data_IF_066667835122
#
_entry.id   IF_066667835122
#
_cell.length_a   1.000
_cell.length_b   1.000
_cell.length_c   1.000
_cell.angle_alpha   90.00
_cell.angle_beta   90.00
_cell.angle_gamma   90.00
#
_symmetry.space_group_name_H-M   'P 1'
#
loop_
_entity.id
_entity.type
_entity.pdbx_description
1 polymer ?
#
# COMPACT_ATOMS: atom_id res chain seq x y z
N UNK A 1 -18.76 -16.60 -18.26
CA UNK A 1 -19.28 -14.86 -17.34
C UNK A 1 -17.48 -14.32 -18.02
N UNK A 2 -18.23 -13.02 -17.94
CA UNK A 2 -16.85 -12.04 -18.44
C UNK A 2 -15.98 -12.07 -16.91
N UNK A 3 -14.77 -12.47 -17.67
CA UNK A 3 -13.37 -11.71 -16.74
C UNK A 3 -13.51 -10.58 -16.16
N UNK A 4 -13.13 -10.10 -14.94
CA UNK A 4 -13.01 -8.81 -14.26
C UNK A 4 -11.77 -8.43 -14.65
N UNK A 5 -12.25 -7.31 -15.38
CA UNK A 5 -10.67 -6.46 -15.60
C UNK A 5 -10.67 -5.28 -14.48
N UNK A 6 -9.47 -4.76 -14.45
CA UNK A 6 -9.12 -3.76 -13.33
C UNK A 6 -8.55 -2.83 -14.07
N UNK A 7 -8.62 -1.07 -13.70
CA UNK A 7 -8.28 -0.05 -14.07
C UNK A 7 -7.45 0.33 -13.08
N UNK A 8 -6.22 1.19 -13.55
CA UNK A 8 -5.41 2.52 -12.98
C UNK A 8 -6.79 3.24 -12.10
N UNK A 9 -6.61 3.42 -10.77
CA UNK A 9 -7.61 4.47 -10.29
C UNK A 9 -7.04 5.30 -10.18
N UNK A 10 -7.36 6.79 -10.72
CA UNK A 10 -6.85 8.18 -10.49
C UNK A 10 -6.96 9.04 -9.41
N UNK A 11 -5.92 9.65 -9.27
CA UNK A 11 -5.57 10.26 -7.94
C UNK A 11 -6.44 10.92 -7.22
N UNK A 12 -6.45 11.17 -6.05
CA UNK A 12 -7.36 12.19 -5.42
C UNK A 12 -6.95 13.26 -5.33
N UNK A 13 -5.48 13.39 -5.75
CA UNK A 13 -4.58 15.30 -5.71
C UNK A 13 -3.51 15.07 -6.73
N UNK A 14 -2.69 16.39 -7.49
CA UNK A 14 -2.40 16.25 -8.23
C UNK A 14 -0.56 15.49 -7.47
N UNK A 15 0.42 15.47 -8.88
CA UNK A 15 1.14 14.61 -8.86
C UNK A 15 2.48 15.01 -7.73
N UNK A 16 2.45 16.63 -7.52
CA UNK A 16 3.18 17.67 -6.34
C UNK A 16 2.50 17.87 -5.27
N UNK A 17 1.27 17.28 -5.01
CA UNK A 17 0.62 17.75 -4.00
C UNK A 17 0.94 17.07 -2.49
N UNK A 18 2.26 16.04 -2.71
CA UNK A 18 2.66 15.73 -1.49
C UNK A 18 4.35 16.17 -1.19
N UNK A 19 4.49 17.06 -1.64
CA UNK A 19 5.72 17.48 -1.73
C UNK A 19 5.61 18.91 -0.42
N UNK A 20 6.88 18.43 0.17
CA UNK A 20 8.23 18.13 -0.01
C UNK A 20 8.50 16.55 0.44
N UNK A 21 7.62 16.07 0.64
CA UNK A 21 7.20 14.50 1.84
C UNK A 21 7.91 13.90 0.78
N UNK A 22 7.09 13.48 -0.77
CA UNK A 22 6.84 12.99 -1.57
C UNK A 22 7.31 13.71 -3.12
N UNK A 23 7.97 13.30 -3.83
CA UNK A 23 8.30 14.24 -4.65
C UNK A 23 7.12 13.62 -6.41
N UNK A 24 7.02 14.58 -6.96
CA UNK A 24 6.20 14.71 -8.14
C UNK A 24 6.35 13.57 -9.15
N UNK A 25 7.95 13.69 -9.19
CA UNK A 25 8.38 12.55 -10.16
C UNK A 25 8.27 11.23 -9.85
N UNK A 26 8.22 10.93 -8.53
CA UNK A 26 8.31 9.82 -7.96
C UNK A 26 6.68 9.13 -7.82
N UNK A 27 5.41 10.38 -7.73
CA UNK A 27 4.18 9.95 -7.54
C UNK A 27 3.72 9.59 -8.67
N UNK A 28 4.28 10.30 -10.00
CA UNK A 28 3.93 9.67 -11.34
C UNK A 28 4.73 8.60 -11.95
N UNK A 29 5.62 8.57 -11.64
CA UNK A 29 6.26 6.95 -11.78
C UNK A 29 5.81 5.42 -11.02
N UNK A 30 5.15 5.90 -9.57
CA UNK A 30 4.83 5.04 -8.97
C UNK A 30 3.85 4.57 -9.07
N UNK A 31 2.90 5.54 -9.56
CA UNK A 31 1.74 5.50 -10.27
C UNK A 31 1.46 5.49 -11.73
N UNK A 32 2.42 5.96 -12.79
CA UNK A 32 1.54 5.56 -14.17
C UNK A 32 2.27 4.41 -14.77
N UNK A 33 3.41 4.06 -13.91
CA UNK A 33 4.26 3.18 -14.20
C UNK A 33 4.17 1.62 -13.33
N UNK A 34 4.18 2.04 -12.11
CA UNK A 34 4.37 1.05 -11.13
C UNK A 34 3.21 0.48 -10.97
N UNK A 35 2.23 0.88 -10.30
CA UNK A 35 0.85 0.48 -10.18
C UNK A 35 0.38 -0.04 -11.86
N UNK A 36 0.39 0.73 -12.60
CA UNK A 36 0.17 0.43 -13.70
C UNK A 36 0.33 -0.96 -14.30
N UNK A 37 1.60 -1.36 -14.10
CA UNK A 37 2.47 -2.73 -14.17
C UNK A 37 2.04 -3.81 -13.27
N UNK A 38 1.36 -3.85 -12.46
CA UNK A 38 0.48 -4.41 -11.91
C UNK A 38 -0.80 -4.74 -12.29
N UNK A 39 -1.65 -3.64 -12.41
CA UNK A 39 -3.02 -4.17 -12.94
C UNK A 39 -2.75 -4.71 -14.25
N UNK A 40 -1.85 -4.08 -15.33
CA UNK A 40 -1.73 -5.16 -16.61
C UNK A 40 -1.10 -6.38 -16.50
N UNK A 41 -0.29 -6.76 -15.35
CA UNK A 41 -0.14 -8.27 -15.26
C UNK A 41 -1.36 -9.19 -14.94
N UNK A 42 -2.17 -8.46 -13.85
CA UNK A 42 -3.22 -9.01 -13.14
C UNK A 42 -4.47 -9.46 -14.20
N UNK A 43 -4.96 -8.03 -15.15
CA UNK A 43 -5.49 -8.83 -16.14
C UNK A 43 -5.27 -9.75 -17.22
N UNK A 44 -4.00 -9.54 -17.33
CA UNK A 44 -3.16 -10.84 -18.40
C UNK A 44 -3.52 -12.00 -17.41
N UNK A 45 -3.07 -11.85 -16.30
CA UNK A 45 -3.25 -13.14 -15.28
C UNK A 45 -4.69 -14.00 -15.00
N UNK A 46 -5.81 -12.99 -14.69
CA UNK A 46 -6.83 -13.42 -14.54
C UNK A 46 -7.69 -14.04 -16.01
N UNK A 47 -7.72 -13.16 -16.95
CA UNK A 47 -7.83 -14.01 -18.20
C UNK A 47 -6.78 -15.18 -18.67
N UNK A 48 -5.50 -15.55 -18.17
CA UNK A 48 -5.39 -16.96 -18.59
C UNK A 48 -5.47 -17.84 -17.53
N UNK A 49 -6.02 -17.23 -16.42
CA UNK A 49 -7.06 -18.12 -14.96
C UNK A 49 -8.17 -18.36 -15.59
N UNK A 50 -9.35 -17.70 -16.18
CA UNK A 50 -10.15 -18.39 -16.64
C UNK A 50 -10.23 -19.35 -17.75
N UNK A 51 -9.29 -18.94 -18.95
CA UNK A 51 -9.04 -20.15 -19.65
C UNK A 51 -8.54 -21.60 -18.62
N UNK A 52 -7.68 -21.45 -18.02
CA UNK A 52 -7.23 -22.69 -17.39
C UNK A 52 -8.14 -23.36 -16.55
N UNK A 53 -9.59 -22.44 -16.33
CA UNK A 53 -10.54 -22.98 -15.19
C UNK A 53 -11.44 -23.91 -16.69
N UNK A 54 -11.91 -22.91 -17.67
CA UNK A 54 -12.96 -23.33 -18.36
C UNK A 54 -11.75 -25.18 -19.33
N UNK A 55 -10.85 -24.43 -19.34
CA UNK A 55 -9.93 -26.06 -19.89
C UNK A 55 -9.74 -27.46 -19.32
N UNK A 56 -10.28 -26.74 -17.74
CA UNK A 56 -9.67 -27.98 -16.25
C UNK A 56 -8.06 -28.29 -16.73
N UNK A 57 -7.07 -26.95 -16.94
CA UNK A 57 -6.15 -26.76 -17.11
C UNK A 57 -5.51 -26.73 -15.16
N UNK A 58 -5.23 -27.66 -14.23
CA UNK A 58 -4.49 -27.27 -13.20
C UNK A 58 -3.35 -27.29 -13.00
N UNK A 59 -2.40 -27.73 -13.85
CA UNK A 59 -0.91 -26.99 -13.98
C UNK A 59 -0.82 -25.55 -14.40
N UNK A 60 -2.06 -25.03 -15.16
CA UNK A 60 -1.97 -23.69 -15.17
C UNK A 60 -2.31 -22.93 -14.48
N UNK A 61 -3.73 -23.39 -14.05
CA UNK A 61 -4.30 -23.02 -12.73
C UNK A 61 -3.26 -22.55 -11.80
N UNK A 62 -2.60 -23.52 -11.16
CA UNK A 62 -1.70 -23.50 -10.16
C UNK A 62 -0.15 -22.60 -10.53
N UNK A 63 0.33 -22.21 -11.82
CA UNK A 63 1.14 -21.58 -12.48
C UNK A 63 0.66 -20.08 -12.01
N UNK A 64 -0.25 -19.54 -12.14
CA UNK A 64 -1.24 -18.69 -12.38
C UNK A 64 -1.40 -18.18 -10.96
N UNK A 65 -1.68 -18.92 -10.00
CA UNK A 65 -2.13 -18.32 -8.78
C UNK A 65 -1.11 -16.88 -8.06
N UNK A 66 0.77 -17.67 -8.19
CA UNK A 66 1.11 -16.38 -7.65
C UNK A 66 1.28 -15.45 -8.69
N UNK A 67 1.39 -15.46 -9.55
CA UNK A 67 0.80 -13.95 -10.24
C UNK A 67 0.01 -13.25 -9.88
N UNK A 68 -1.64 -13.75 -10.21
CA UNK A 68 -2.45 -13.37 -9.19
C UNK A 68 -2.06 -12.54 -7.94
N UNK A 69 -2.21 -13.47 -7.00
CA UNK A 69 -1.84 -13.21 -5.42
C UNK A 69 -0.45 -11.89 -5.80
N UNK A 70 0.55 -11.81 -6.39
CA UNK A 70 1.67 -10.70 -6.10
C UNK A 70 1.05 -9.08 -7.03
N UNK A 71 0.27 -9.47 -8.34
CA UNK A 71 0.15 -8.84 -9.02
C UNK A 71 -1.24 -7.97 -8.44
N UNK A 72 -2.37 -8.75 -7.94
CA UNK A 72 -3.39 -8.62 -7.19
C UNK A 72 -3.22 -7.49 -5.97
N UNK A 73 -2.14 -8.49 -4.74
CA UNK A 73 -1.77 -7.96 -3.61
C UNK A 73 -1.26 -6.04 -4.02
N UNK A 74 -0.34 -6.09 -5.22
CA UNK A 74 0.11 -4.66 -6.12
C UNK A 74 -0.99 -4.25 -6.07
N UNK A 75 -2.05 -4.43 -7.09
CA UNK A 75 -2.69 -3.41 -7.20
C UNK A 75 -3.61 -2.81 -5.69
N UNK A 76 -3.58 -3.88 -5.12
CA UNK A 76 -4.68 -3.36 -3.75
C UNK A 76 -3.88 -2.60 -2.89
N UNK A 77 -2.51 -2.89 -3.05
CA UNK A 77 -2.07 -2.25 -2.10
C UNK A 77 -1.51 -0.50 -2.05
N UNK A 78 -1.18 -0.23 -3.46
CA UNK A 78 -1.06 0.73 -4.05
C UNK A 78 -2.63 1.59 -4.03
N UNK A 79 -3.76 0.85 -4.48
CA UNK A 79 -4.72 1.85 -4.09
C UNK A 79 -5.43 2.25 -2.84
N UNK A 80 -4.83 1.35 -2.00
CA UNK A 80 -5.31 1.66 -0.35
C UNK A 80 -3.95 2.92 -0.66
N UNK A 81 -2.93 2.94 -0.93
CA UNK A 81 -1.67 3.69 -0.47
C UNK A 81 -1.79 5.60 -0.88
N UNK A 82 -2.79 5.39 -2.29
CA UNK A 82 -3.12 6.36 -2.99
C UNK A 82 -4.45 7.36 -2.05
N UNK A 83 -5.35 6.37 -1.47
CA UNK A 83 -6.25 7.29 -0.69
C UNK A 83 -5.89 7.23 0.78
N UNK A 84 -4.81 6.94 1.55
CA UNK A 84 -4.13 7.10 2.89
C UNK A 84 -3.33 8.49 3.14
N UNK A 85 -3.09 8.84 1.25
CA UNK A 85 -2.67 10.32 1.36
C UNK A 85 -2.63 11.42 1.09
N UNK A 86 -2.60 12.35 1.85
CA UNK A 86 -3.02 13.99 1.21
C UNK A 86 -1.81 14.81 1.17
N UNK A 87 -2.03 16.00 0.66
CA UNK A 87 -1.80 17.08 0.61
C UNK A 87 -0.97 17.36 2.52
N UNK A 88 -0.31 18.26 3.15
CA UNK A 88 -0.09 18.82 4.43
C UNK A 88 -1.23 19.47 4.86
N UNK A 89 -1.58 20.20 4.00
CA UNK A 89 -2.35 21.15 4.62
C UNK A 89 -3.64 20.34 4.84
N UNK A 90 -3.86 19.38 4.29
CA UNK A 90 -5.71 18.37 4.08
C UNK A 90 -5.53 17.11 4.98
N UNK A 91 -4.32 16.97 5.76
CA UNK A 91 -4.45 15.82 6.66
C UNK A 91 -5.52 16.02 7.81
N UNK A 92 -6.14 14.61 8.31
CA UNK A 92 -7.34 14.78 8.57
C UNK A 92 -7.27 13.75 10.37
N UNK A 93 -5.62 13.28 10.21
CA UNK A 93 -5.20 12.89 12.12
C UNK A 93 -6.20 13.11 12.79
N UNK A 94 -6.61 14.73 12.94
CA UNK A 94 -7.47 14.74 14.07
C UNK A 94 -8.65 14.97 13.91
N UNK A 95 -9.15 14.32 12.84
CA UNK A 95 -11.19 13.66 12.76
C UNK A 95 -10.47 11.80 13.03
N UNK A 96 -9.36 11.27 13.27
CA UNK A 96 -9.32 9.70 13.34
C UNK A 96 -9.51 9.74 14.60
N UNK A 97 -10.52 9.97 16.25
CA UNK A 97 -10.50 9.91 16.96
C UNK A 97 -10.35 8.87 17.94
N UNK A 98 -11.09 7.68 17.03
CA UNK A 98 -11.52 6.09 17.26
C UNK A 98 -10.01 5.80 17.55
N UNK A 99 -9.10 5.56 15.91
CA UNK A 99 -7.67 4.96 15.73
C UNK A 99 -6.55 5.65 16.84
N UNK A 100 -6.44 6.77 16.90
CA UNK A 100 -6.34 7.97 18.09
C UNK A 100 -5.70 6.83 19.20
N UNK A 101 -7.27 6.94 19.69
CA UNK A 101 -8.00 6.44 21.15
C UNK A 101 -6.73 5.32 21.13
N UNK A 102 -7.49 4.15 20.15
CA UNK A 102 -6.75 3.07 20.47
C UNK A 102 -4.85 2.91 20.44
N UNK A 103 -4.82 3.46 19.37
CA UNK A 103 -3.36 3.69 19.64
C UNK A 103 -2.49 4.50 20.79
N UNK A 104 -2.90 5.81 21.35
CA UNK A 104 -2.63 5.92 23.10
C UNK A 104 -2.52 4.28 23.67
N UNK A 105 -3.99 3.57 23.66
CA UNK A 105 -4.20 3.04 24.12
C UNK A 105 -3.07 1.51 24.32
N UNK A 106 -2.61 1.59 22.88
CA UNK A 106 -1.70 0.08 22.59
C UNK A 106 -0.47 1.07 23.00
N UNK A 107 0.02 1.89 22.46
CA UNK A 107 1.39 2.66 22.01
C UNK A 107 2.18 3.11 23.15
N UNK A 108 0.78 3.70 24.04
CA UNK A 108 1.10 5.12 24.69
C UNK A 108 1.00 6.48 24.10
N UNK A 109 1.26 6.43 23.43
CA UNK A 109 1.15 7.62 22.45
C UNK A 109 1.49 7.29 20.90
N UNK A 110 1.08 8.70 20.30
CA UNK A 110 0.97 8.84 18.82
C UNK A 110 2.92 8.51 18.57
N UNK A 111 3.63 9.49 19.16
CA UNK A 111 5.00 9.58 18.85
C UNK A 111 5.61 8.00 18.94
N UNK A 112 5.42 7.31 20.52
CA UNK A 112 5.50 5.69 20.69
C UNK A 112 5.30 5.27 19.38
N UNK A 113 4.24 5.18 18.93
CA UNK A 113 3.47 4.61 18.04
C UNK A 113 4.17 4.83 16.34
N UNK A 114 4.71 6.17 16.02
CA UNK A 114 5.45 6.05 15.05
C UNK A 114 6.95 5.93 15.29
N UNK A 115 7.46 5.70 16.41
CA UNK A 115 8.64 5.23 16.49
C UNK A 115 8.71 3.55 16.06
N UNK A 116 8.03 2.61 16.94
CA UNK A 116 7.45 1.22 16.95
C UNK A 116 7.33 1.24 15.11
N UNK A 117 6.76 2.18 14.10
CA UNK A 117 6.14 1.32 13.13
C UNK A 117 7.21 1.80 12.41
N UNK A 118 7.91 2.79 12.58
CA UNK A 118 9.41 2.95 11.95
C UNK A 118 10.24 2.34 12.37
N UNK A 119 10.20 1.91 12.61
CA UNK A 119 10.86 0.73 13.53
C UNK A 119 10.93 -0.20 12.97
N UNK A 120 9.59 -1.25 12.91
CA UNK A 120 9.26 -1.91 11.90
C UNK A 120 9.33 -1.97 10.31
N UNK A 121 9.23 -0.66 9.93
CA UNK A 121 9.25 -0.87 8.65
C UNK A 121 10.64 -0.99 8.03
N UNK A 122 11.61 0.19 8.85
CA UNK A 122 13.33 -0.16 8.29
C UNK A 122 13.66 -1.44 8.44
N UNK A 123 12.95 -2.31 9.36
CA UNK A 123 13.36 -3.84 9.52
C UNK A 123 13.30 -4.78 8.39
N UNK A 124 12.42 -4.30 7.12
CA UNK A 124 11.87 -4.91 6.17
C UNK A 124 13.36 -5.36 5.21
N UNK A 125 13.76 -6.72 5.18
CA UNK A 125 14.65 -6.81 4.45
C UNK A 125 13.73 -7.65 3.07
N UNK A 126 14.21 -6.90 2.06
CA UNK A 126 13.80 -6.78 0.54
C UNK A 126 12.61 -5.70 0.56
N UNK A 127 11.51 -5.80 -0.43
CA UNK A 127 10.43 -5.22 -0.51
C UNK A 127 9.31 -5.69 0.41
N UNK A 128 8.38 -5.09 0.46
CA UNK A 128 7.07 -5.39 1.27
C UNK A 128 5.93 -3.98 1.25
N UNK A 129 5.14 -4.15 2.21
CA UNK A 129 4.29 -2.92 3.06
C UNK A 129 3.59 -2.94 4.52
N UNK A 130 3.78 -1.68 4.73
CA UNK A 130 3.96 -0.68 5.89
C UNK A 130 2.35 -0.53 6.32
N UNK A 131 1.99 -1.69 7.10
CA UNK A 131 0.19 -1.58 7.33
C UNK A 131 -0.36 -1.11 9.34
N UNK A 132 -0.97 -0.32 9.15
CA UNK A 132 -1.90 -0.23 10.80
C UNK A 132 -2.91 -1.11 10.09
N UNK A 133 -3.16 -2.29 10.61
CA UNK A 133 -4.30 -3.04 10.19
C UNK A 133 -4.91 -3.41 12.32
N UNK A 134 -6.44 -3.59 11.84
CA UNK A 134 -7.54 -4.03 13.08
C UNK A 134 -7.86 -5.80 12.75
N UNK A 135 -7.17 -5.78 13.59
CA UNK A 135 -7.09 -7.60 13.59
C UNK A 135 -8.22 -8.06 14.60
N UNK A 136 -9.23 -8.52 13.71
CA UNK A 136 -10.66 -9.29 14.33
C UNK A 136 -10.56 -10.36 14.67
N UNK A 137 -9.39 -11.21 14.36
CA UNK A 137 -9.22 -11.81 14.86
C UNK A 137 -8.66 -12.58 16.31
N UNK A 138 -8.00 -11.31 16.64
CA UNK A 138 -7.46 -10.81 18.39
C UNK A 138 -8.40 -9.75 18.83
N UNK A 139 -9.55 -9.61 18.63
CA UNK A 139 -10.73 -8.58 18.86
C UNK A 139 -10.33 -7.42 18.98
N UNK A 140 -9.79 -6.94 17.37
CA UNK A 140 -10.10 -5.93 16.94
C UNK A 140 -8.45 -4.96 17.21
N UNK A 141 -7.43 -5.50 17.74
CA UNK A 141 -6.34 -4.92 18.11
C UNK A 141 -5.61 -4.69 16.96
N UNK A 142 -4.85 -3.41 17.05
CA UNK A 142 -4.14 -2.88 15.90
C UNK A 142 -2.84 -3.49 15.64
N UNK A 143 -1.89 -3.75 14.70
CA UNK A 143 -0.43 -4.52 14.27
C UNK A 143 0.14 -3.81 13.44
N UNK A 144 0.75 -3.97 12.95
CA UNK A 144 2.21 -3.55 11.56
C UNK A 144 3.35 -4.61 10.72
N UNK A 145 2.63 -4.09 9.34
CA UNK A 145 3.54 -4.89 8.48
C UNK A 145 4.41 -4.11 7.49
N UNK A 146 5.50 -4.33 6.64
CA UNK A 146 6.31 -3.05 6.16
C UNK A 146 7.22 -3.16 4.45
N UNK A 147 6.85 -1.46 3.62
CA UNK A 147 7.57 -1.12 2.32
C UNK A 147 8.38 -0.39 2.21
N UNK A 148 8.87 -0.06 0.73
CA UNK A 148 9.62 0.74 0.07
C UNK A 148 11.23 0.97 -0.45
N UNK A 149 11.34 1.77 -1.49
CA UNK A 149 12.98 2.34 -1.76
C UNK A 149 12.97 3.57 -3.13
N UNK A 150 12.13 4.40 -3.70
CA UNK A 150 12.43 4.50 -4.89
C UNK A 150 13.29 6.45 -4.62
N UNK A 151 13.27 7.20 -3.22
CA UNK A 151 13.43 8.62 -3.18
C UNK A 151 14.78 8.95 -1.97
N UNK A 152 14.58 8.23 -1.38
CA UNK A 152 15.65 7.58 -0.29
C UNK A 152 16.83 6.82 -0.62
N UNK A 153 17.27 5.95 -1.95
CA UNK A 153 18.35 5.36 -1.92
C UNK A 153 18.36 4.04 -0.86
N UNK A 154 19.16 4.17 0.36
CA UNK A 154 19.90 3.57 1.08
C UNK A 154 18.95 4.49 2.25
N UNK A 155 18.34 5.75 2.35
CA UNK A 155 18.06 6.69 3.16
C UNK A 155 16.44 6.53 3.52
N UNK A 156 15.98 5.28 4.30
CA UNK A 156 14.67 4.78 4.82
C UNK A 156 14.29 5.08 5.88
N UNK A 157 15.20 5.92 6.61
CA UNK A 157 14.95 6.47 7.74
C UNK A 157 14.12 7.71 7.55
N UNK A 158 14.44 8.61 6.34
CA UNK A 158 14.03 9.76 6.48
C UNK A 158 12.94 9.81 5.58
N UNK A 159 12.70 8.80 4.66
CA UNK A 159 11.58 8.46 4.35
C UNK A 159 10.15 8.48 5.55
N UNK A 160 10.57 7.65 6.24
CA UNK A 160 9.55 7.54 7.57
C UNK A 160 9.07 8.46 8.56
N UNK A 161 10.24 9.58 8.68
CA UNK A 161 10.04 10.27 9.39
C UNK A 161 9.23 12.03 8.29
N UNK A 162 9.04 12.32 7.21
CA UNK A 162 8.20 12.70 6.17
C UNK A 162 7.23 12.04 6.11
N UNK A 163 6.96 10.60 5.67
CA UNK A 163 5.34 10.59 5.15
C UNK A 163 4.46 10.83 6.34
N UNK A 164 4.67 10.43 7.40
CA UNK A 164 3.79 11.29 8.44
C UNK A 164 3.06 12.56 8.42
N UNK A 165 3.94 13.61 7.45
CA UNK A 165 3.29 14.44 7.22
C UNK A 165 2.06 14.82 6.25
N UNK A 166 1.85 13.80 5.47
CA UNK A 166 0.84 13.38 4.07
C UNK A 166 -0.02 12.40 4.70
N UNK A 167 -0.27 12.18 5.58
CA UNK A 167 -0.67 10.84 6.02
C UNK A 167 -2.24 11.67 5.99
N UNK A 168 -3.95 11.19 5.58
CA UNK A 168 -5.17 11.69 5.02
C UNK A 168 -5.44 10.80 6.48
#
# INVERSE_FOLDING_TARGET
>A
MAVTQYSLPPLPYAYDALEPAISAQIMQLHHSKHHQTYITNLNAALTNQHHALTSSDLPLQLANQRIITSNGGGHINHSLFWENLCAASGSKVTDAKQVVAEIEKQWGGIEEFKTAFGKMCLGIQGSGWGWLVKDEQYGGRLAIEHAYYLQYLNGKAAYLENIWTVIN
#
